data_IF_926102742724
#
_entry.id   IF_926102742724
#
_cell.length_a   1.000
_cell.length_b   1.000
_cell.length_c   1.000
_cell.angle_alpha   90.00
_cell.angle_beta   90.00
_cell.angle_gamma   90.00
#
_symmetry.space_group_name_H-M   'P 1'
#
loop_
_entity.id
_entity.type
_entity.pdbx_description
1 polymer ?
#
# COMPACT_ATOMS: atom_id res chain seq x y z
N UNK A 1 -9.88 11.80 -11.92
CA UNK A 1 -8.47 10.83 -11.93
C UNK A 1 -8.02 10.22 -10.97
N UNK A 2 -8.03 8.86 -10.58
CA UNK A 2 -7.78 7.76 -9.75
C UNK A 2 -6.49 7.55 -9.18
N UNK A 3 -5.75 7.78 -10.42
CA UNK A 3 -4.19 7.45 -10.60
C UNK A 3 -3.31 8.34 -9.23
N UNK A 4 -4.21 9.87 -10.05
CA UNK A 4 -2.92 10.98 -9.46
C UNK A 4 -3.14 11.02 -7.92
N UNK A 5 -4.73 11.04 -7.20
CA UNK A 5 -5.27 10.89 -6.11
C UNK A 5 -4.48 9.90 -5.00
N UNK A 6 -4.47 8.37 -5.98
CA UNK A 6 -4.15 7.60 -5.16
C UNK A 6 -2.46 7.68 -4.86
N UNK A 7 -1.69 8.13 -5.77
CA UNK A 7 -0.28 8.29 -5.61
C UNK A 7 -0.13 9.77 -4.24
N UNK A 8 -1.45 10.16 -4.46
CA UNK A 8 -1.08 11.74 -3.66
C UNK A 8 -1.47 11.16 -1.68
N UNK A 9 -2.36 10.33 -1.97
CA UNK A 9 -2.72 9.42 -0.57
C UNK A 9 -1.32 8.79 0.22
N UNK A 10 -0.64 7.90 -0.87
CA UNK A 10 0.36 6.99 -0.86
C UNK A 10 1.42 7.82 -0.63
N UNK A 11 1.99 8.93 -1.35
CA UNK A 11 3.20 9.68 -0.35
C UNK A 11 2.81 10.17 0.46
N UNK A 12 1.35 10.73 0.78
CA UNK A 12 1.24 11.82 2.56
C UNK A 12 1.46 10.45 3.65
N UNK A 13 1.86 8.84 2.97
CA UNK A 13 2.40 8.10 4.66
C UNK A 13 3.97 8.18 4.10
N UNK A 14 4.62 8.96 5.00
CA UNK A 14 5.56 8.73 5.31
C UNK A 14 6.07 10.23 5.54
N UNK A 15 6.71 10.79 6.49
CA UNK A 15 6.89 11.80 7.43
C UNK A 15 8.39 12.45 6.59
N UNK A 16 9.10 11.71 5.89
CA UNK A 16 10.38 12.13 5.59
C UNK A 16 10.76 12.60 4.10
N UNK A 17 11.67 13.08 3.66
CA UNK A 17 11.87 13.24 2.04
C UNK A 17 11.48 12.77 1.06
N UNK A 18 10.81 12.91 0.46
CA UNK A 18 10.32 11.57 -0.92
C UNK A 18 9.27 10.43 -0.48
N UNK A 19 8.58 10.57 0.88
CA UNK A 19 7.71 9.61 1.22
C UNK A 19 8.45 8.50 1.80
N UNK A 20 9.23 8.86 2.90
CA UNK A 20 10.20 7.73 3.48
C UNK A 20 9.20 6.94 4.12
N UNK A 21 9.41 5.55 3.99
CA UNK A 21 8.74 4.78 4.32
C UNK A 21 9.89 3.22 4.87
N UNK A 22 10.68 3.49 5.78
CA UNK A 22 11.81 2.23 6.21
C UNK A 22 11.11 0.89 6.25
N UNK A 23 11.72 -0.58 5.72
CA UNK A 23 11.49 -1.56 6.28
C UNK A 23 11.03 -1.42 7.23
N UNK A 24 10.22 -2.18 7.57
CA UNK A 24 9.44 -2.61 9.54
C UNK A 24 9.29 -1.58 9.89
N UNK A 25 8.84 -0.14 9.33
CA UNK A 25 8.43 1.04 10.25
C UNK A 25 6.46 1.10 9.84
N UNK A 26 5.66 1.60 11.17
CA UNK A 26 4.76 1.84 11.04
C UNK A 26 4.11 2.52 9.65
N UNK A 27 4.85 3.47 9.37
CA UNK A 27 4.22 3.79 7.96
C UNK A 27 4.41 3.26 6.75
N UNK A 28 5.39 2.31 6.52
CA UNK A 28 5.15 0.73 5.81
C UNK A 28 4.20 -0.14 5.88
N UNK A 29 3.53 0.01 7.58
CA UNK A 29 2.65 -0.73 7.99
C UNK A 29 0.99 -0.30 7.12
N UNK A 30 1.30 0.64 7.43
CA UNK A 30 0.26 2.20 7.07
C UNK A 30 -0.12 2.03 5.06
N UNK A 31 0.88 2.23 4.66
CA UNK A 31 0.78 1.81 3.47
C UNK A 31 0.79 0.44 2.60
N UNK A 32 0.57 -0.40 3.12
CA UNK A 32 0.51 -1.94 3.13
C UNK A 32 -0.98 -1.80 3.55
N UNK A 33 -1.73 -1.38 3.89
CA UNK A 33 -3.41 -1.38 4.50
C UNK A 33 -3.92 -0.98 3.68
N UNK A 34 -3.31 0.52 2.87
CA UNK A 34 -4.24 1.09 2.49
C UNK A 34 -4.16 0.61 1.06
N UNK A 35 -2.66 0.16 0.40
CA UNK A 35 -2.91 -0.70 -1.30
C UNK A 35 -3.51 -1.77 -0.97
N UNK A 36 -3.85 -2.62 0.24
CA UNK A 36 -4.83 -3.50 0.58
C UNK A 36 -5.77 -3.19 0.09
N UNK A 37 -6.68 -2.28 1.20
CA UNK A 37 -7.83 -1.68 0.70
C UNK A 37 -8.39 -1.36 -0.86
N UNK A 38 -7.30 -1.00 -1.69
CA UNK A 38 -7.37 -0.17 -3.32
C UNK A 38 -7.46 -1.98 -3.75
N UNK A 39 -6.52 -2.71 -3.50
CA UNK A 39 -6.78 -4.25 -4.47
C UNK A 39 -8.39 -4.24 -4.34
N UNK A 40 -8.09 -4.65 -3.00
CA UNK A 40 -9.89 -5.25 -2.84
C UNK A 40 -10.98 -4.40 -3.25
N UNK A 41 -11.09 -3.44 -3.39
CA UNK A 41 -12.19 -2.47 -4.15
C UNK A 41 -11.91 -2.54 -5.86
N UNK A 42 -10.74 -3.43 -6.33
CA UNK A 42 -10.20 -3.99 -7.43
C UNK A 42 -11.22 -5.13 -7.60
N UNK A 43 -11.15 -5.69 -6.54
CA UNK A 43 -12.10 -7.34 -6.57
C UNK A 43 -10.69 -8.11 -6.81
N UNK A 44 -9.51 -7.74 -5.92
CA UNK A 44 -8.54 -8.95 -5.89
C UNK A 44 -8.64 -9.47 -5.01
N UNK A 45 -8.48 -11.08 -4.94
CA UNK A 45 -8.08 -12.04 -3.24
C UNK A 45 -6.75 -11.39 -2.93
N UNK A 46 -6.37 -10.47 -1.63
CA UNK A 46 -5.77 -10.07 -0.92
C UNK A 46 -5.13 -10.97 -0.16
N UNK A 47 -3.28 -11.03 0.14
CA UNK A 47 -2.92 -11.74 1.05
C UNK A 47 -1.65 -11.24 1.20
N UNK A 48 -1.09 -11.09 2.69
CA UNK A 48 0.37 -11.02 2.81
C UNK A 48 1.09 -11.97 3.16
N UNK A 49 2.24 -12.64 2.18
CA UNK A 49 2.99 -13.53 2.08
C UNK A 49 4.02 -14.14 3.22
N UNK A 50 4.43 -15.02 3.67
CA UNK A 50 5.53 -15.32 4.94
C UNK A 50 6.37 -14.16 4.62
N UNK A 51 7.20 -13.47 3.58
CA UNK A 51 8.27 -12.82 3.88
C UNK A 51 6.97 -11.13 3.76
N UNK A 52 6.46 -11.04 4.23
CA UNK A 52 5.73 -10.30 4.19
C UNK A 52 5.30 -8.64 3.39
N UNK A 53 5.46 -9.58 2.00
CA UNK A 53 4.78 -9.02 0.79
C UNK A 53 3.64 -8.93 0.80
N UNK A 54 2.61 -7.77 0.60
CA UNK A 54 1.61 -7.66 0.06
C UNK A 54 1.48 -7.89 -0.99
N UNK A 55 0.27 -8.82 -1.08
CA UNK A 55 -0.12 -9.71 -2.69
C UNK A 55 -1.50 -9.72 -3.36
N UNK A 56 -1.86 -9.13 -4.35
CA UNK A 56 -3.27 -8.90 -5.08
C UNK A 56 -3.26 -10.03 -6.19
N UNK A 57 -4.33 -11.10 -5.86
CA UNK A 57 -4.72 -11.92 -7.25
C UNK A 57 -5.89 -11.73 -8.05
N UNK A 58 -5.61 -11.97 -9.14
CA UNK A 58 -7.00 -12.02 -10.15
C UNK A 58 -7.28 -13.15 -10.83
N UNK A 59 -8.59 -13.65 -10.10
CA UNK A 59 -8.78 -14.98 -10.20
C UNK A 59 -9.50 -14.60 -12.05
#
# INVERSE_FOLDING_TARGET
>A
MRILERLGQLYGIGGGPGANRPHGSPEEDAAHVLAAGWMEEAGLDVMVDPDGNLVGRAS
#
